data_IF_176975592636
#
_entry.id   IF_176975592636
#
_cell.length_a   1.000
_cell.length_b   1.000
_cell.length_c   1.000
_cell.angle_alpha   90.00
_cell.angle_beta   90.00
_cell.angle_gamma   90.00
#
_symmetry.space_group_name_H-M   'P 1'
#
loop_
_entity.id
_entity.type
_entity.pdbx_description
1 polymer ?
#
# COMPACT_ATOMS: atom_id res chain seq x y z
N UNK A 1 -43.23 -8.97 -21.73
CA UNK A 1 -41.97 -9.12 -21.08
C UNK A 1 -42.09 -8.63 -19.62
N UNK A 2 -41.60 -9.48 -18.95
CA UNK A 2 -42.67 -9.24 -17.46
C UNK A 2 -41.76 -8.75 -16.92
N UNK A 3 -42.16 -7.35 -16.40
CA UNK A 3 -41.50 -6.26 -15.55
C UNK A 3 -41.39 -6.57 -13.86
N UNK A 4 -42.10 -7.45 -13.41
CA UNK A 4 -41.82 -8.56 -12.82
C UNK A 4 -40.33 -8.80 -12.29
N UNK A 5 -39.51 -9.64 -13.52
CA UNK A 5 -38.05 -9.59 -13.98
C UNK A 5 -37.45 -8.85 -13.78
N UNK A 6 -37.22 -8.00 -14.08
CA UNK A 6 -36.62 -6.86 -14.16
C UNK A 6 -36.46 -6.60 -12.79
N UNK A 7 -37.92 -5.86 -11.46
CA UNK A 7 -37.79 -5.81 -10.37
C UNK A 7 -36.84 -6.71 -9.59
N UNK A 8 -37.10 -7.94 -10.11
CA UNK A 8 -36.38 -9.19 -8.93
C UNK A 8 -35.20 -8.82 -9.09
N UNK A 9 -34.40 -9.06 -10.31
CA UNK A 9 -33.34 -9.06 -10.48
C UNK A 9 -32.93 -7.64 -10.26
N UNK A 10 -33.49 -6.47 -10.01
CA UNK A 10 -32.74 -5.28 -9.71
C UNK A 10 -33.09 -5.37 -8.19
N UNK A 11 -33.95 -5.82 -7.55
CA UNK A 11 -33.43 -6.11 -5.78
C UNK A 11 -32.76 -7.08 -5.95
N UNK A 12 -32.19 -8.21 -6.19
CA UNK A 12 -31.26 -9.32 -6.09
C UNK A 12 -29.93 -8.80 -6.37
N UNK A 13 -29.91 -7.56 -7.81
CA UNK A 13 -28.45 -6.62 -7.93
C UNK A 13 -28.45 -5.98 -6.48
N UNK A 14 -29.37 -5.12 -6.43
CA UNK A 14 -29.25 -4.65 -4.92
C UNK A 14 -28.92 -5.21 -3.71
N UNK A 15 -29.45 -6.78 -3.46
CA UNK A 15 -29.02 -7.03 -2.30
C UNK A 15 -27.77 -8.02 -2.36
N UNK A 16 -27.44 -8.34 -3.73
CA UNK A 16 -26.09 -8.35 -3.78
C UNK A 16 -25.21 -7.55 -3.69
N UNK A 17 -25.31 -5.92 -4.04
CA UNK A 17 -24.57 -5.28 -3.72
C UNK A 17 -24.37 -5.11 -2.74
N UNK A 18 -25.39 -5.11 -1.46
CA UNK A 18 -25.30 -4.59 -0.04
C UNK A 18 -24.03 -5.19 0.90
N UNK A 19 -24.95 -6.92 -0.11
CA UNK A 19 -23.90 -7.77 1.05
C UNK A 19 -22.72 -7.80 0.59
N UNK A 20 -22.20 -7.41 -0.67
CA UNK A 20 -20.88 -7.20 -1.07
C UNK A 20 -20.39 -6.17 -0.01
N UNK A 21 -21.15 -4.42 -0.42
CA UNK A 21 -19.78 -3.55 0.14
C UNK A 21 -20.23 -3.83 1.59
N UNK A 22 -21.17 -4.60 2.49
CA UNK A 22 -21.59 -4.78 3.72
C UNK A 22 -20.01 -6.13 4.11
N UNK A 23 -19.43 -6.49 3.33
CA UNK A 23 -18.52 -7.38 3.50
C UNK A 23 -17.27 -6.78 3.84
N UNK A 24 -16.91 -5.65 2.57
CA UNK A 24 -16.33 -4.84 2.47
C UNK A 24 -15.79 -3.57 2.97
N UNK A 25 -16.69 -2.86 4.10
CA UNK A 25 -16.89 -2.18 5.38
C UNK A 25 -16.20 -2.57 6.24
N UNK A 26 -16.73 -4.04 6.62
CA UNK A 26 -16.43 -4.47 8.13
C UNK A 26 -15.19 -5.30 8.36
N UNK A 27 -14.55 -5.52 7.42
CA UNK A 27 -12.74 -5.27 6.81
C UNK A 27 -12.31 -4.51 7.41
N UNK A 28 -12.88 -3.05 6.78
CA UNK A 28 -12.06 -1.64 7.05
C UNK A 28 -11.97 -1.18 8.59
N UNK A 29 -13.83 -1.52 9.22
CA UNK A 29 -13.53 -1.31 10.36
C UNK A 29 -12.88 -1.84 11.07
N UNK A 30 -11.97 -3.20 11.23
CA UNK A 30 -11.61 -4.21 12.30
C UNK A 30 -9.91 -3.86 11.99
N UNK A 31 -9.80 -3.07 11.14
CA UNK A 31 -8.04 -2.24 10.92
C UNK A 31 -8.41 -0.93 11.08
N UNK A 32 -9.72 0.09 11.33
CA UNK A 32 -9.73 1.20 11.58
C UNK A 32 -9.20 1.51 12.79
N UNK A 33 -9.01 0.80 14.13
CA UNK A 33 -8.69 1.09 15.23
C UNK A 33 -7.37 0.35 15.54
N UNK A 34 -6.67 0.09 14.55
CA UNK A 34 -5.21 -0.04 14.92
C UNK A 34 -4.36 0.36 13.92
N UNK A 35 -4.61 1.41 12.57
CA UNK A 35 -3.80 1.64 11.47
C UNK A 35 -3.99 3.36 11.82
N UNK A 36 -2.70 4.00 11.49
CA UNK A 36 -3.14 5.43 11.31
C UNK A 36 -3.97 5.60 9.81
N UNK A 37 -4.16 6.75 10.27
CA UNK A 37 -5.10 7.50 8.80
C UNK A 37 -4.62 6.91 7.58
N UNK A 38 -3.48 7.47 7.14
CA UNK A 38 -2.56 7.42 5.89
C UNK A 38 -2.63 5.87 5.61
N UNK A 39 -2.24 5.03 6.57
CA UNK A 39 -2.33 3.25 6.50
C UNK A 39 -3.78 2.73 5.98
N UNK A 40 -5.05 3.65 6.41
CA UNK A 40 -6.04 3.43 6.23
C UNK A 40 -6.46 3.45 4.92
N UNK A 41 -6.42 5.08 4.48
CA UNK A 41 -6.46 5.37 3.45
C UNK A 41 -6.15 4.18 2.19
N UNK A 42 -4.62 3.64 2.01
CA UNK A 42 -3.86 3.44 1.52
C UNK A 42 -4.19 1.95 1.53
N UNK A 43 -5.40 1.40 2.69
CA UNK A 43 -5.59 0.19 2.60
C UNK A 43 -7.04 0.00 1.81
N UNK A 44 -7.84 1.07 2.01
CA UNK A 44 -8.85 1.21 1.09
C UNK A 44 -8.44 1.33 -0.03
N UNK A 45 -7.43 1.67 -0.32
CA UNK A 45 -7.15 1.84 -1.86
C UNK A 45 -6.83 0.54 -2.54
N UNK A 46 -5.80 0.10 -2.05
CA UNK A 46 -5.36 -1.66 -2.32
C UNK A 46 -6.78 -2.53 -2.80
N UNK A 47 -7.61 -2.63 -1.15
CA UNK A 47 -9.24 -3.13 -1.66
C UNK A 47 -9.98 -2.89 -2.61
N UNK A 48 -9.82 -1.53 -2.94
CA UNK A 48 -10.70 -0.93 -4.08
C UNK A 48 -10.68 -1.52 -5.30
N UNK A 49 -9.15 -1.26 -5.78
CA UNK A 49 -8.35 -1.79 -6.77
C UNK A 49 -8.32 -3.18 -7.12
N UNK A 50 -8.12 -4.12 -5.99
CA UNK A 50 -8.54 -5.29 -5.99
C UNK A 50 -10.14 -5.50 -6.26
N UNK A 51 -10.99 -4.90 -5.69
CA UNK A 51 -12.57 -5.32 -6.43
C UNK A 51 -12.90 -4.65 -7.59
N UNK A 52 -12.26 -3.84 -8.14
CA UNK A 52 -12.57 -3.33 -9.53
C UNK A 52 -11.92 -4.43 -10.60
N UNK A 53 -10.89 -4.80 -10.22
CA UNK A 53 -9.59 -5.71 -10.56
C UNK A 53 -9.60 -6.98 -10.09
N UNK A 54 -10.60 -8.16 -9.96
CA UNK A 54 -10.78 -9.11 -9.32
C UNK A 54 -9.28 -10.09 -9.82
N UNK A 55 -9.03 -10.92 -8.77
CA UNK A 55 -7.70 -12.00 -9.52
C UNK A 55 -8.53 -13.12 -10.41
N UNK A 56 -7.95 -13.35 -11.42
CA UNK A 56 -8.34 -14.52 -12.40
C UNK A 56 -7.70 -15.81 -11.27
N UNK A 57 -7.86 -16.44 -11.33
CA UNK A 57 -7.03 -17.84 -10.05
C UNK A 57 -6.65 -18.80 -11.34
N UNK A 58 -7.42 -18.62 -12.21
CA UNK A 58 -6.71 -19.74 -13.77
C UNK A 58 -5.67 -19.10 -14.18
N UNK A 59 -5.48 -17.90 -14.13
CA UNK A 59 -4.46 -17.01 -15.11
C UNK A 59 -3.28 -16.69 -14.01
N UNK A 60 -3.59 -16.65 -12.74
CA UNK A 60 -2.82 -15.27 -11.80
C UNK A 60 -1.21 -16.00 -11.64
N UNK A 61 -0.43 -15.51 -11.55
CA UNK A 61 0.87 -15.46 -11.32
C UNK A 61 1.07 -16.10 -9.30
N UNK A 62 1.68 -16.47 -8.77
CA UNK A 62 2.19 -16.94 -7.20
C UNK A 62 1.74 -15.28 -6.50
N UNK A 63 2.83 -14.33 -7.44
CA UNK A 63 2.48 -13.06 -7.20
C UNK A 63 1.68 -12.74 -6.92
N UNK A 64 0.66 -12.74 -7.26
CA UNK A 64 -0.78 -11.86 -7.15
C UNK A 64 -1.85 -12.33 -6.14
N UNK A 65 -1.12 -13.71 -5.67
CA UNK A 65 -1.99 -14.42 -4.50
C UNK A 65 -1.45 -13.30 -3.51
N UNK A 66 0.15 -12.23 -3.54
CA UNK A 66 0.52 -11.89 -2.77
C UNK A 66 -0.19 -10.50 -2.47
N UNK A 67 -0.85 -10.15 -3.02
CA UNK A 67 -1.91 -9.12 -3.36
C UNK A 67 -3.09 -9.21 -2.16
N UNK A 68 -3.50 -10.14 -2.20
CA UNK A 68 -4.61 -10.98 -0.84
C UNK A 68 -4.14 -10.30 0.61
N UNK A 69 -4.26 -9.42 1.23
CA UNK A 69 -3.47 -8.87 2.29
C UNK A 69 -4.84 -9.80 3.55
N UNK A 70 -5.70 -9.93 3.50
CA UNK A 70 -6.98 -10.47 4.23
C UNK A 70 -6.42 -11.80 4.75
N UNK A 71 -5.36 -12.30 3.82
CA UNK A 71 -4.95 -13.99 3.91
C UNK A 71 -3.70 -13.76 4.75
N UNK A 72 -3.84 -15.02 5.79
CA UNK A 72 -2.59 -15.10 6.14
C UNK A 72 -1.65 -15.57 5.68
N UNK A 73 -0.25 -15.84 5.98
CA UNK A 73 0.65 -16.32 5.01
C UNK A 73 0.61 -18.11 4.65
N UNK A 74 -0.03 -18.86 5.56
CA UNK A 74 -0.18 -19.97 5.72
C UNK A 74 -1.51 -20.16 4.75
N UNK A 75 -2.88 -19.59 4.73
CA UNK A 75 -3.92 -19.58 3.71
C UNK A 75 -3.14 -19.54 2.36
N UNK A 76 -2.11 -18.20 2.17
CA UNK A 76 -1.81 -17.89 0.51
C UNK A 76 -1.05 -19.11 0.51
N UNK A 77 -0.07 -19.96 0.83
CA UNK A 77 0.60 -20.97 0.68
C UNK A 77 -0.18 -22.10 0.32
N UNK A 78 -1.34 -22.57 1.64
CA UNK A 78 -2.06 -23.47 1.12
C UNK A 78 -3.04 -23.33 -0.26
N UNK A 79 -3.36 -21.89 -0.41
CA UNK A 79 -3.81 -21.46 -1.69
C UNK A 79 -3.00 -22.26 -3.27
N UNK A 80 -1.57 -20.99 -3.23
CA UNK A 80 -0.84 -21.51 -3.97
C UNK A 80 -0.63 -23.16 -4.43
N UNK A 81 -0.30 -24.02 -2.93
CA UNK A 81 -0.32 -25.31 -3.43
C UNK A 81 -1.47 -26.12 -4.01
N UNK A 82 -3.06 -25.96 -3.88
CA UNK A 82 -4.12 -26.20 -4.30
C UNK A 82 -4.02 -25.57 -5.78
N UNK A 83 -3.90 -24.29 -6.21
CA UNK A 83 -4.07 -24.11 -7.66
C UNK A 83 -2.69 -24.51 -8.72
N UNK A 84 -1.56 -25.06 -8.04
CA UNK A 84 -0.85 -25.78 -8.96
C UNK A 84 -0.93 -27.10 -8.72
N UNK A 85 -2.34 -27.48 -8.27
CA UNK A 85 -2.41 -29.27 -8.49
C UNK A 85 -4.10 -29.56 -8.79
N UNK A 86 -4.84 -28.02 -8.67
CA UNK A 86 -6.05 -28.50 -9.27
C UNK A 86 -6.81 -27.35 -10.06
N UNK A 87 -5.66 -26.77 -11.11
CA UNK A 87 -6.25 -25.85 -12.05
C UNK A 87 -6.79 -26.15 -13.29
N UNK A 88 -6.99 -25.79 -14.25
CA UNK A 88 -8.49 -24.76 -13.52
C UNK A 88 -9.32 -25.21 -12.71
N UNK A 89 -10.22 -24.20 -12.25
CA UNK A 89 -11.14 -24.59 -11.19
C UNK A 89 -12.52 -23.95 -12.00
N UNK A 90 -13.70 -24.25 -11.80
CA UNK A 90 -14.93 -24.09 -12.56
C UNK A 90 -15.63 -23.06 -11.57
N UNK A 91 -14.94 -22.91 -9.89
CA UNK A 91 -16.12 -22.40 -9.21
C UNK A 91 -15.11 -21.50 -8.42
N UNK A 92 -15.57 -20.47 -7.81
CA UNK A 92 -14.78 -19.89 -6.28
C UNK A 92 -15.16 -20.60 -5.37
N UNK A 93 -16.07 -21.55 -4.93
CA UNK A 93 -16.48 -21.94 -4.16
C UNK A 93 -15.55 -23.16 -3.64
N UNK A 94 -14.79 -23.60 -4.90
CA UNK A 94 -14.18 -24.74 -4.65
C UNK A 94 -12.77 -24.33 -3.36
N UNK A 95 -12.59 -23.31 -3.50
CA UNK A 95 -11.61 -22.81 -2.64
C UNK A 95 -11.70 -23.22 -1.10
N UNK A 96 -13.02 -23.73 -0.86
CA UNK A 96 -13.52 -24.36 0.48
C UNK A 96 -12.59 -25.31 0.65
N UNK A 97 -12.09 -26.13 -0.68
CA UNK A 97 -11.35 -27.15 0.00
C UNK A 97 -9.88 -27.44 -0.60
N UNK A 98 -9.67 -25.88 -0.01
CA UNK A 98 -8.00 -25.81 0.17
C UNK A 98 -7.83 -25.99 1.44
N UNK A 99 -6.75 -26.86 1.80
CA UNK A 99 -6.52 -27.40 3.56
C UNK A 99 -6.17 -26.22 3.79
N UNK A 100 -7.04 -26.70 5.52
CA UNK A 100 -6.56 -25.29 6.50
C UNK A 100 -7.98 -24.12 6.03
N UNK A 101 -8.71 -23.87 4.60
CA UNK A 101 -9.63 -22.85 4.72
C UNK A 101 -10.71 -23.20 5.34
N UNK A 102 -11.18 -22.29 5.49
CA UNK A 102 -12.74 -22.02 6.33
C UNK A 102 -13.78 -21.42 5.66
N UNK A 103 -15.37 -21.15 6.08
CA UNK A 103 -15.82 -20.11 5.36
C UNK A 103 -15.74 -18.71 5.31
N UNK A 104 -14.76 -18.45 6.71
CA UNK A 104 -14.35 -17.32 6.53
C UNK A 104 -13.30 -17.09 5.58
N UNK A 105 -12.27 -17.78 5.58
CA UNK A 105 -11.06 -17.34 4.56
C UNK A 105 -11.79 -17.46 3.18
N UNK A 106 -12.85 -17.76 3.12
CA UNK A 106 -13.47 -17.94 1.59
C UNK A 106 -14.28 -16.33 1.52
N UNK A 107 -14.68 -15.97 2.83
CA UNK A 107 -15.48 -14.43 2.90
C UNK A 107 -14.92 -13.50 2.50
N UNK A 108 -13.37 -13.92 3.18
CA UNK A 108 -12.62 -12.84 3.05
C UNK A 108 -12.19 -12.52 1.27
N UNK A 109 -11.82 -13.44 0.86
CA UNK A 109 -11.40 -13.03 -0.90
C UNK A 109 -12.20 -13.32 -1.73
N UNK A 110 -13.68 -13.75 -1.70
CA UNK A 110 -14.70 -13.82 -2.89
C UNK A 110 -15.39 -12.87 -3.59
N UNK A 111 -14.82 -11.74 -2.99
CA UNK A 111 -14.93 -10.17 -3.48
C UNK A 111 -13.60 -9.53 -4.70
N UNK A 112 -12.96 -10.28 -4.34
CA UNK A 112 -11.03 -9.98 -5.38
C UNK A 112 -10.62 -10.98 -5.81
N UNK A 113 -11.43 -12.41 -6.09
CA UNK A 113 -11.12 -13.11 -6.70
C UNK A 113 -11.96 -13.79 -7.65
N UNK A 114 -11.77 -13.77 -9.14
CA UNK A 114 -12.76 -14.58 -10.39
C UNK A 114 -12.14 -16.25 -10.18
N UNK A 115 -13.40 -16.67 -11.00
CA UNK A 115 -12.71 -18.23 -12.39
C UNK A 115 -13.12 -17.35 -13.06
N UNK A 116 -12.46 -17.30 -14.08
CA UNK A 116 -13.04 -16.68 -15.78
C UNK A 116 -13.66 -17.84 -16.33
N UNK A 117 -15.06 -17.41 -16.39
CA UNK A 117 -15.60 -18.08 -17.10
C UNK A 117 -15.13 -18.67 -18.31
N UNK A 118 -14.68 -19.84 -19.65
CA UNK A 118 -14.19 -19.88 -20.68
C UNK A 118 -14.94 -18.97 -21.51
N UNK A 119 -15.82 -18.06 -21.75
CA UNK A 119 -16.81 -17.27 -22.04
C UNK A 119 -16.68 -15.88 -22.01
N UNK A 120 -16.03 -15.29 -21.79
CA UNK A 120 -15.61 -13.52 -21.22
C UNK A 120 -15.22 -13.01 -22.61
N UNK A 121 -15.95 -12.26 -23.63
CA UNK A 121 -15.85 -11.72 -24.84
C UNK A 121 -14.07 -11.19 -24.37
N UNK A 122 -13.40 -11.27 -25.78
CA UNK A 122 -11.93 -10.72 -25.53
C UNK A 122 -11.84 -9.65 -24.79
N UNK A 123 -12.33 -8.66 -24.48
CA UNK A 123 -11.80 -7.05 -24.00
C UNK A 123 -11.78 -7.84 -22.38
N UNK A 124 -12.27 -8.71 -21.92
CA UNK A 124 -11.87 -9.01 -20.74
C UNK A 124 -10.65 -9.67 -20.36
N UNK A 125 -10.26 -10.49 -21.49
CA UNK A 125 -9.35 -11.27 -21.37
C UNK A 125 -7.76 -10.77 -21.48
N UNK A 126 -7.97 -9.68 -22.11
CA UNK A 126 -7.06 -8.58 -22.61
C UNK A 126 -6.84 -7.41 -21.30
N UNK A 127 -7.88 -7.38 -20.21
CA UNK A 127 -7.35 -6.57 -19.16
C UNK A 127 -6.01 -6.39 -18.67
N UNK A 128 -5.70 -7.76 -18.22
CA UNK A 128 -4.32 -8.05 -16.87
C UNK A 128 -3.53 -7.37 -17.66
N UNK A 129 -2.73 -7.20 -18.96
CA UNK A 129 -2.19 -6.73 -19.42
C UNK A 129 -2.23 -4.82 -19.78
N UNK A 130 -3.71 -4.47 -19.98
CA UNK A 130 -3.77 -3.14 -19.79
C UNK A 130 -3.50 -2.17 -18.65
N UNK A 131 -2.92 -1.44 -18.42
CA UNK A 131 -2.40 -0.20 -17.22
C UNK A 131 -3.86 0.11 -16.68
N UNK A 132 -4.42 0.75 -15.55
CA UNK A 132 -5.15 1.39 -15.23
C UNK A 132 -4.70 2.95 -14.73
N UNK A 133 -5.14 3.66 -15.22
CA UNK A 133 -5.61 4.92 -14.64
C UNK A 133 -6.44 5.64 -13.45
N UNK A 134 -5.94 6.35 -12.47
CA UNK A 134 -6.89 6.43 -11.37
C UNK A 134 -6.35 8.16 -10.75
N UNK A 135 -7.56 8.76 -11.48
CA UNK A 135 -7.67 9.99 -10.63
C UNK A 135 -8.07 10.53 -9.74
N UNK A 136 -7.99 10.60 -8.07
CA UNK A 136 -8.44 11.32 -7.20
C UNK A 136 -8.29 12.62 -7.00
N UNK A 137 -9.14 13.42 -6.40
CA UNK A 137 -9.59 14.57 -5.74
C UNK A 137 -10.19 14.44 -4.27
N UNK A 138 -9.65 15.13 -3.72
CA UNK A 138 -9.98 15.37 -1.86
C UNK A 138 -10.15 16.90 -2.00
N UNK A 139 -11.39 17.64 -1.39
CA UNK A 139 -11.35 18.96 -0.98
C UNK A 139 -12.33 18.87 0.43
N UNK A 140 -11.49 19.39 1.20
CA UNK A 140 -12.26 19.45 2.69
C UNK A 140 -12.03 21.33 2.44
N UNK A 141 -13.39 21.48 3.50
CA UNK A 141 -13.87 22.66 3.95
C UNK A 141 -14.30 22.67 4.91
N UNK A 142 -13.84 23.48 6.00
CA UNK A 142 -14.43 23.74 7.22
C UNK A 142 -15.52 25.25 7.37
N UNK A 143 -16.72 24.93 7.61
CA UNK A 143 -17.87 25.55 7.61
C UNK A 143 -17.64 25.84 9.03
N UNK A 144 -17.71 27.17 9.59
CA UNK A 144 -18.29 27.33 11.31
C UNK A 144 -17.45 29.41 11.43
N UNK A 145 -18.27 29.76 12.54
CA UNK A 145 -18.04 31.17 13.05
C UNK A 145 -16.72 31.35 13.45
N UNK A 146 -15.54 32.37 13.19
CA UNK A 146 -14.17 32.17 13.60
C UNK A 146 -12.97 31.63 12.35
N UNK A 147 -13.40 31.11 11.67
CA UNK A 147 -12.52 29.97 10.94
C UNK A 147 -11.15 30.60 10.11
N UNK A 148 -11.52 32.04 10.33
CA UNK A 148 -10.49 33.16 9.64
C UNK A 148 -9.45 33.32 10.92
N UNK A 149 -8.83 32.31 11.31
CA UNK A 149 -7.44 33.10 12.05
C UNK A 149 -6.83 33.68 10.92
N UNK A 150 -6.37 35.19 11.89
CA UNK A 150 -5.84 36.51 10.87
C UNK A 150 -3.94 35.92 10.60
N UNK A 151 -3.73 35.05 11.23
CA UNK A 151 -2.32 34.38 11.69
C UNK A 151 -2.05 33.13 10.38
N UNK A 152 -3.11 32.63 9.84
CA UNK A 152 -2.97 31.39 8.91
C UNK A 152 -2.22 32.31 7.10
N UNK A 153 -1.31 31.52 6.45
CA UNK A 153 -0.90 32.17 5.45
C UNK A 153 -1.92 31.89 4.15
N UNK A 154 -2.15 31.06 3.80
CA UNK A 154 -3.22 30.42 3.06
C UNK A 154 -4.83 30.01 3.44
N UNK A 155 -5.58 29.57 1.84
CA UNK A 155 -6.59 29.65 2.39
C UNK A 155 -7.08 27.74 3.36
N UNK A 156 -8.24 28.29 3.89
CA UNK A 156 -8.79 27.43 5.17
C UNK A 156 -9.27 25.97 4.50
N UNK A 157 -9.08 25.81 2.89
CA UNK A 157 -9.32 24.59 1.99
C UNK A 157 -8.60 24.27 1.97
N UNK A 158 -8.74 22.72 1.63
CA UNK A 158 -7.38 22.05 1.27
C UNK A 158 -7.93 21.33 0.23
N UNK A 159 -7.08 21.04 -0.38
CA UNK A 159 -6.95 20.44 -1.99
C UNK A 159 -6.10 19.28 -2.06
N UNK A 160 -6.03 18.88 -2.46
CA UNK A 160 -5.40 17.06 -2.80
C UNK A 160 -5.96 16.78 -3.81
N UNK A 161 -4.48 16.30 -4.97
CA UNK A 161 -5.18 15.31 -6.09
C UNK A 161 -3.90 14.59 -6.09
N UNK A 162 -4.33 13.29 -6.64
CA UNK A 162 -3.34 12.68 -7.21
C UNK A 162 -3.83 11.89 -8.36
N UNK A 163 -2.43 11.64 -9.14
CA UNK A 163 -2.84 11.01 -10.29
C UNK A 163 -2.27 9.45 -10.09
N UNK A 164 -2.64 8.52 -10.27
CA UNK A 164 -2.11 7.04 -10.21
C UNK A 164 -2.46 6.09 -11.72
N UNK A 165 -1.21 5.65 -11.79
CA UNK A 165 -1.25 4.10 -13.01
C UNK A 165 -0.75 2.91 -12.81
N UNK A 166 -1.58 1.69 -12.54
CA UNK A 166 -1.38 0.82 -12.23
C UNK A 166 -1.84 -0.42 -13.09
N UNK A 167 -0.17 -1.35 -13.98
CA UNK A 167 0.02 -2.13 -14.63
C UNK A 167 -0.16 -3.33 -13.77
N UNK A 168 -1.03 -4.13 -13.42
CA UNK A 168 -0.43 -5.64 -12.60
C UNK A 168 0.76 -5.17 -11.51
N UNK A 169 1.50 -6.05 -11.74
CA UNK A 169 2.59 -6.26 -10.64
C UNK A 169 4.21 -5.65 -11.55
N UNK A 170 3.76 -5.24 -12.68
CA UNK A 170 5.05 -4.77 -13.57
C UNK A 170 5.13 -3.05 -13.43
N UNK A 171 4.55 -2.34 -13.68
CA UNK A 171 4.45 -0.76 -13.31
C UNK A 171 3.33 -0.39 -12.35
N UNK A 172 3.78 0.16 -11.26
CA UNK A 172 2.76 1.39 -10.77
C UNK A 172 3.54 2.56 -10.59
N UNK A 173 2.97 3.56 -10.88
CA UNK A 173 3.03 4.85 -10.59
C UNK A 173 2.56 5.82 -10.04
N UNK A 174 2.58 7.16 -9.33
CA UNK A 174 1.50 8.28 -8.53
C UNK A 174 2.46 9.45 -8.40
N UNK A 175 1.92 10.07 -8.91
CA UNK A 175 2.31 11.87 -8.17
C UNK A 175 1.06 12.47 -7.59
N UNK A 176 1.37 13.06 -6.37
CA UNK A 176 0.28 14.02 -6.14
C UNK A 176 0.95 15.08 -5.68
N UNK A 177 -0.52 15.94 -5.30
CA UNK A 177 -0.35 17.89 -4.96
C UNK A 177 -1.25 17.19 -3.52
N UNK A 178 -0.48 17.71 -2.38
CA UNK A 178 -1.47 18.65 -1.50
C UNK A 178 -1.33 19.74 -1.06
N UNK A 179 -2.44 20.39 -0.68
CA UNK A 179 -2.39 21.71 0.05
C UNK A 179 -3.13 21.58 1.16
N UNK A 180 -2.84 21.60 2.41
CA UNK A 180 -3.37 21.87 3.48
C UNK A 180 -3.85 23.06 3.91
N UNK A 181 -4.57 23.06 5.01
CA UNK A 181 -5.84 24.03 5.22
C UNK A 181 -4.37 25.04 5.89
N UNK A 182 -4.54 26.25 5.60
CA UNK A 182 -3.91 27.02 5.89
C UNK A 182 -2.17 27.66 5.29
N UNK A 183 -2.22 26.75 3.81
CA UNK A 183 -1.19 27.16 3.49
C UNK A 183 -1.58 27.51 2.22
N UNK A 184 -0.08 27.62 1.52
CA UNK A 184 0.21 28.49 0.07
C UNK A 184 -0.05 26.92 -0.72
N UNK A 185 -0.41 27.03 -1.78
CA UNK A 185 0.14 26.43 -3.30
C UNK A 185 1.11 25.77 -3.52
N UNK A 186 1.21 24.61 -3.30
CA UNK A 186 2.55 23.44 -4.34
C UNK A 186 3.30 23.27 -2.81
N UNK A 187 2.88 23.53 -1.12
CA UNK A 187 3.65 22.87 -0.16
C UNK A 187 3.96 21.45 -0.25
N UNK A 188 3.29 20.65 -0.47
CA UNK A 188 3.27 19.12 -0.34
C UNK A 188 3.16 18.58 -2.20
N UNK A 189 4.40 18.06 -2.50
CA UNK A 189 4.25 16.73 -3.40
C UNK A 189 5.45 16.06 -3.19
N UNK A 190 4.35 14.62 -4.14
CA UNK A 190 5.90 13.60 -4.46
C UNK A 190 5.03 12.86 -4.95
N UNK A 191 5.51 11.98 -5.40
CA UNK A 191 5.08 11.08 -6.57
C UNK A 191 6.34 9.78 -6.11
N UNK A 192 6.42 8.80 -6.65
CA UNK A 192 7.19 6.86 -7.01
C UNK A 192 6.39 6.67 -8.66
N UNK A 193 7.92 5.43 -9.05
CA UNK A 193 7.78 4.63 -9.92
C UNK A 193 8.04 3.61 -9.59
N UNK A 194 7.10 2.63 -9.64
CA UNK A 194 7.32 1.05 -9.18
C UNK A 194 7.85 0.07 -10.51
N UNK A 195 8.88 -0.66 -10.30
CA UNK A 195 8.73 -1.71 -11.02
C UNK A 195 9.09 -3.02 -10.65
N UNK A 196 8.10 -3.65 -10.40
CA UNK A 196 7.66 -5.03 -9.64
C UNK A 196 8.71 -5.95 -10.56
N UNK A 197 8.12 -7.64 -10.64
CA UNK A 197 9.29 -8.60 -10.95
C UNK A 197 9.47 -8.74 -12.33
N UNK A 198 10.98 -8.60 -12.66
CA UNK A 198 11.78 -8.30 -13.51
C UNK A 198 13.22 -9.39 -13.52
N UNK A 199 13.10 -11.17 -13.90
CA UNK A 199 14.15 -11.37 -13.68
C UNK A 199 14.68 -11.80 -12.15
N UNK A 200 15.72 -11.46 -11.68
CA UNK A 200 16.53 -11.51 -10.59
C UNK A 200 15.34 -10.09 -9.64
N UNK A 201 15.53 -9.31 -10.36
CA UNK A 201 15.07 -7.72 -9.86
C UNK A 201 13.28 -8.61 -9.21
N UNK A 202 12.96 -8.26 -7.92
CA UNK A 202 11.53 -8.22 -7.57
C UNK A 202 10.82 -7.31 -7.33
N UNK A 203 11.79 -6.04 -6.91
CA UNK A 203 11.13 -4.90 -6.95
C UNK A 203 12.24 -3.97 -6.88
N UNK A 204 12.19 -2.52 -8.04
CA UNK A 204 12.76 -1.02 -8.05
C UNK A 204 11.34 -0.43 -7.59
N UNK A 205 11.92 1.00 -6.78
CA UNK A 205 11.07 1.77 -6.42
C UNK A 205 12.11 3.22 -6.97
N UNK A 206 12.09 4.08 -7.38
CA UNK A 206 12.06 5.83 -7.77
C UNK A 206 11.46 6.93 -6.95
N UNK A 207 11.68 7.13 -6.08
CA UNK A 207 10.72 8.60 -5.30
C UNK A 207 10.46 7.97 -3.99
N UNK A 208 8.86 8.52 -3.92
CA UNK A 208 8.52 8.33 -2.00
C UNK A 208 8.23 6.59 -1.97
N UNK A 209 8.86 6.11 -0.69
CA UNK A 209 8.94 4.55 -0.23
C UNK A 209 8.65 4.62 1.40
N UNK A 210 8.37 3.58 1.81
CA UNK A 210 8.87 3.02 3.25
C UNK A 210 9.32 2.23 3.27
N UNK A 211 10.30 1.68 4.06
CA UNK A 211 11.25 0.64 4.38
C UNK A 211 10.62 -0.12 6.00
N UNK A 212 10.87 -1.15 5.74
CA UNK A 212 10.51 -2.42 6.61
C UNK A 212 11.01 -3.65 7.25
N UNK A 213 12.51 -3.03 8.08
CA UNK A 213 13.54 -3.92 8.14
C UNK A 213 13.59 -4.38 9.61
N UNK A 214 13.64 -5.86 9.75
CA UNK A 214 13.41 -6.66 11.10
C UNK A 214 11.72 -6.50 11.29
N UNK A 215 11.17 -6.55 10.61
CA UNK A 215 9.55 -6.45 10.91
C UNK A 215 8.94 -5.17 11.14
N UNK A 216 10.21 -4.33 11.04
CA UNK A 216 9.94 -2.60 11.74
C UNK A 216 10.44 -2.26 12.57
N UNK A 217 11.00 -3.23 13.56
CA UNK A 217 11.47 -3.52 14.15
C UNK A 217 13.23 -2.43 14.52
N UNK A 218 13.51 -3.00 13.19
CA UNK A 218 15.00 -2.30 12.80
C UNK A 218 15.01 -1.09 12.31
N UNK A 219 14.34 -0.94 11.31
CA UNK A 219 13.99 0.54 10.68
C UNK A 219 12.31 0.04 10.16
N UNK A 220 11.67 0.91 10.73
CA UNK A 220 10.44 0.93 9.58
C UNK A 220 10.35 2.75 9.46
N UNK A 221 10.26 3.41 8.65
CA UNK A 221 10.49 4.50 8.10
C UNK A 221 9.78 5.58 9.23
N UNK A 222 8.86 4.97 10.03
CA UNK A 222 8.05 5.61 11.36
C UNK A 222 9.01 5.28 12.24
N UNK A 223 9.51 6.58 12.87
CA UNK A 223 9.97 6.63 13.99
C UNK A 223 9.15 6.24 15.11
N UNK A 224 9.94 5.52 15.88
CA UNK A 224 8.93 4.78 17.47
C UNK A 224 8.47 5.57 18.19
N UNK A 225 6.83 5.75 17.74
CA UNK A 225 5.63 6.91 18.16
C UNK A 225 4.23 6.20 18.83
N UNK A 226 4.51 5.46 19.39
CA UNK A 226 2.65 5.41 20.32
C UNK A 226 2.52 3.77 19.70
N UNK A 227 1.33 3.83 20.51
CA UNK A 227 -0.32 2.74 20.84
C UNK A 227 -0.11 2.24 19.54
N UNK A 228 -0.61 2.92 18.18
CA UNK A 228 -1.34 2.48 17.10
C UNK A 228 0.22 1.67 16.04
N UNK A 229 1.32 1.39 16.71
CA UNK A 229 1.95 0.76 15.77
C UNK A 229 1.90 -0.81 15.64
N UNK A 230 1.13 -1.71 16.36
CA UNK A 230 0.61 -2.77 16.28
C UNK A 230 0.10 -3.20 14.84
N UNK A 231 -0.88 -2.56 14.39
CA UNK A 231 -1.48 -2.57 13.19
C UNK A 231 -0.69 -2.39 11.82
N UNK A 232 0.58 -1.73 12.04
CA UNK A 232 1.28 -1.35 10.82
C UNK A 232 2.44 -2.56 10.79
N UNK A 233 2.32 -3.56 11.61
CA UNK A 233 2.75 -5.08 11.64
C UNK A 233 2.01 -5.95 10.68
N UNK A 234 0.60 -5.49 10.89
CA UNK A 234 0.04 -6.60 9.74
C UNK A 234 -0.25 -6.45 8.93
N UNK A 235 -0.32 -5.28 8.23
CA UNK A 235 -0.51 -4.83 6.77
C UNK A 235 1.11 -4.87 6.22
N UNK A 236 2.20 -5.19 6.93
CA UNK A 236 3.72 -5.25 6.15
C UNK A 236 4.09 -6.52 6.42
N UNK A 237 3.14 -7.57 7.06
CA UNK A 237 3.42 -8.62 6.69
C UNK A 237 4.11 -9.09 5.03
N UNK A 238 5.50 -9.25 5.30
CA UNK A 238 6.27 -9.53 4.36
C UNK A 238 6.73 -8.75 3.12
N UNK A 239 6.09 -7.16 3.03
CA UNK A 239 6.84 -6.08 2.48
C UNK A 239 7.86 -5.93 3.10
N UNK A 240 9.24 -5.95 2.01
CA UNK A 240 10.77 -5.23 2.55
C UNK A 240 10.69 -3.76 2.39
N UNK A 241 9.90 -3.25 1.03
CA UNK A 241 9.80 -2.01 0.79
C UNK A 241 8.14 -1.85 0.11
N UNK A 242 7.54 -0.76 0.29
CA UNK A 242 6.20 -0.29 -0.05
C UNK A 242 6.50 1.31 -0.29
N UNK A 243 5.59 1.10 -1.71
CA UNK A 243 5.29 2.46 -2.11
C UNK A 243 4.44 3.52 -1.15
N UNK A 244 5.22 5.00 -1.19
CA UNK A 244 4.03 5.37 0.09
C UNK A 244 3.42 6.58 -1.54
N UNK A 245 1.61 6.51 -0.54
CA UNK A 245 1.35 7.59 -1.12
C UNK A 245 1.17 9.16 -1.01
N UNK A 246 1.76 10.18 -1.77
CA UNK A 246 2.19 11.15 -2.00
C UNK A 246 1.37 12.32 -0.92
N UNK A 247 0.65 11.72 -0.58
CA UNK A 247 -0.62 12.72 0.59
C UNK A 247 0.10 12.89 2.17
N UNK A 248 1.22 11.72 2.12
CA UNK A 248 2.00 11.40 3.48
C UNK A 248 2.97 12.78 3.32
N UNK A 249 3.07 13.35 4.44
CA UNK A 249 4.38 14.59 4.62
C UNK A 249 5.47 14.49 5.52
N UNK A 250 5.30 13.29 6.10
CA UNK A 250 6.56 12.54 6.61
C UNK A 250 6.44 11.10 7.07
N UNK A 251 7.36 10.75 7.29
CA UNK A 251 7.69 9.12 7.70
C UNK A 251 7.70 8.60 6.47
N UNK A 252 8.27 9.06 5.84
CA UNK A 252 8.95 8.42 4.05
C UNK A 252 10.20 8.75 3.83
N UNK A 253 10.54 7.89 2.94
CA UNK A 253 12.10 8.07 2.14
C UNK A 253 12.17 8.72 0.92
N UNK A 254 12.73 9.71 0.18
CA UNK A 254 12.31 9.90 -1.02
C UNK A 254 13.94 9.45 -1.60
N UNK A 255 14.04 8.28 -2.55
CA UNK A 255 15.05 8.01 -3.43
C UNK A 255 14.50 7.14 -4.08
N UNK A 256 16.01 5.78 -4.03
CA UNK A 256 15.85 4.61 -4.95
C UNK A 256 15.83 3.44 -3.59
N UNK A 257 14.78 2.36 -4.37
CA UNK A 257 15.00 0.79 -3.29
C UNK A 257 15.17 -0.39 -4.32
N UNK A 258 15.60 -0.87 -4.18
CA UNK A 258 15.96 -2.36 -4.76
C UNK A 258 15.97 -3.54 -4.04
N UNK A 259 15.15 -4.75 -4.44
CA UNK A 259 14.94 -6.10 -3.56
C UNK A 259 15.07 -6.95 -4.93
N UNK A 260 16.38 -7.37 -4.43
CA UNK A 260 16.79 -8.31 -5.71
C UNK A 260 16.75 -10.29 -4.91
N UNK A 261 16.54 -10.70 -5.89
CA UNK A 261 16.96 -12.67 -5.79
C UNK A 261 18.49 -12.53 -5.28
N UNK A 262 19.45 -13.13 -4.38
CA UNK A 262 20.46 -13.29 -3.89
C UNK A 262 20.55 -14.60 -4.56
N UNK A 263 21.98 -15.05 -4.77
CA UNK A 263 22.36 -16.58 -5.11
C UNK A 263 21.89 -17.35 -3.71
N UNK A 264 21.68 -18.64 -3.65
CA UNK A 264 21.70 -19.27 -2.46
C UNK A 264 22.24 -20.46 -2.07
N UNK A 265 22.63 -20.06 -0.69
CA UNK A 265 24.11 -21.17 -0.28
C UNK A 265 23.22 -22.55 -0.45
N UNK A 266 24.08 -23.81 -0.45
CA UNK A 266 23.48 -24.83 -1.09
C UNK A 266 22.43 -25.48 -0.06
N UNK A 267 22.26 -25.32 1.43
CA UNK A 267 21.09 -25.17 2.78
C UNK A 267 20.10 -24.26 2.29
N UNK A 268 19.70 -23.45 1.33
CA UNK A 268 18.86 -22.39 1.33
C UNK A 268 18.01 -22.33 0.16
N UNK A 269 16.39 -22.11 0.68
CA UNK A 269 15.69 -22.53 -0.13
C UNK A 269 15.33 -20.99 -1.14
N UNK A 270 15.73 -19.92 -0.18
CA UNK A 270 15.47 -18.79 -0.82
C UNK A 270 16.46 -17.81 -0.17
N UNK A 271 16.91 -16.82 -1.01
CA UNK A 271 17.52 -15.74 -0.32
C UNK A 271 17.55 -14.42 -1.07
N UNK A 272 17.47 -13.39 -0.43
CA UNK A 272 17.12 -11.58 -1.24
C UNK A 272 17.62 -10.55 -0.35
N UNK A 273 18.25 -9.74 -1.47
CA UNK A 273 18.94 -8.51 -0.97
C UNK A 273 18.01 -7.16 -1.11
N UNK A 274 17.86 -6.70 -0.19
CA UNK A 274 17.10 -5.26 0.01
C UNK A 274 18.34 -3.96 0.24
N UNK A 275 18.44 -2.97 -0.56
CA UNK A 275 19.11 -2.05 -0.59
C UNK A 275 18.70 -0.83 -0.87
N UNK A 276 18.81 0.43 0.13
CA UNK A 276 18.02 1.90 -0.34
C UNK A 276 18.63 2.67 0.18
N UNK A 277 18.56 3.77 -0.42
CA UNK A 277 18.97 5.26 -0.45
C UNK A 277 18.25 6.22 -0.73
N UNK A 278 18.35 7.16 0.14
CA UNK A 278 17.38 7.87 0.24
C UNK A 278 17.93 9.67 0.65
N UNK A 279 17.38 10.94 -0.23
CA UNK A 279 18.80 11.83 0.00
C UNK A 279 17.24 13.01 0.18
N UNK A 280 16.89 13.90 1.18
CA UNK A 280 15.90 14.59 1.45
C UNK A 280 16.34 15.39 2.53
N UNK A 281 15.50 16.26 2.37
CA UNK A 281 15.33 17.81 3.20
C UNK A 281 14.22 17.82 4.21
N UNK A 282 14.75 17.56 5.63
CA UNK A 282 13.71 17.01 6.42
C UNK A 282 13.01 18.36 7.04
N UNK A 283 11.99 18.66 8.10
CA UNK A 283 11.96 19.59 9.11
C UNK A 283 12.54 19.17 10.17
N UNK A 284 13.10 20.22 10.98
CA UNK A 284 14.00 20.33 12.27
C UNK A 284 13.56 21.28 12.83
N UNK A 285 13.48 21.79 13.89
CA UNK A 285 13.80 22.70 15.16
C UNK A 285 15.52 22.77 15.29
N UNK A 286 15.82 23.81 14.83
CA UNK A 286 16.82 24.64 14.49
C UNK A 286 17.09 25.19 16.05
N UNK A 287 18.36 24.93 16.78
CA UNK A 287 18.86 26.26 17.78
C UNK A 287 20.33 26.06 17.58
N UNK A 288 20.97 27.59 17.46
CA UNK A 288 22.29 27.65 17.25
C UNK A 288 23.10 26.82 16.44
N UNK A 289 22.16 26.64 15.41
CA UNK A 289 22.61 25.84 13.95
C UNK A 289 23.03 24.17 14.54
N UNK A 290 22.29 23.86 15.72
CA UNK A 290 22.50 22.08 16.20
C UNK A 290 21.21 22.17 15.93
N UNK A 291 20.38 20.38 15.60
CA UNK A 291 19.09 20.46 15.24
C UNK A 291 18.68 19.96 17.26
N UNK A 292 17.47 20.02 17.30
CA UNK A 292 17.34 19.58 18.55
C UNK A 292 15.88 18.41 18.83
N UNK A 293 14.96 18.56 16.99
CA UNK A 293 14.21 17.85 17.82
C UNK A 293 14.02 17.74 15.71
N UNK A 294 13.22 16.24 14.96
CA UNK A 294 12.78 16.28 14.20
C UNK A 294 11.33 16.77 14.10
N UNK A 295 10.99 17.10 13.12
CA UNK A 295 9.03 17.50 13.10
C UNK A 295 8.67 16.81 12.12
N UNK A 296 7.39 16.50 12.71
CA UNK A 296 6.80 15.22 11.36
C UNK A 296 5.25 15.08 11.90
N UNK A 297 4.89 16.30 11.85
CA UNK A 297 3.24 17.06 11.81
C UNK A 297 2.85 17.26 10.86
N UNK A 298 4.18 17.67 9.89
CA UNK A 298 3.59 18.45 8.40
C UNK A 298 3.25 19.38 8.09
N UNK A 299 2.62 20.13 9.34
CA UNK A 299 1.84 21.53 9.68
C UNK A 299 3.25 22.29 9.06
N UNK A 300 2.30 23.52 8.25
CA UNK A 300 3.44 24.80 7.46
C UNK A 300 2.63 25.72 6.90
N UNK A 301 1.30 26.30 8.53
CA UNK A 301 0.35 27.27 8.15
C UNK A 301 0.71 28.13 9.08
N UNK A 302 2.02 28.02 9.09
CA UNK A 302 2.11 30.18 10.08
C UNK A 302 3.76 30.08 9.94
N UNK A 303 4.02 31.21 9.65
CA UNK A 303 4.64 31.93 9.27
C UNK A 303 6.21 31.21 10.60
N UNK A 304 5.87 30.51 11.34
CA UNK A 304 7.34 29.94 12.11
C UNK A 304 7.53 29.09 11.86
N UNK A 305 6.67 28.17 11.11
CA UNK A 305 7.09 27.04 10.59
C UNK A 305 7.61 26.85 9.68
N UNK A 306 7.70 28.16 8.68
CA UNK A 306 8.45 27.84 7.27
C UNK A 306 9.78 27.77 7.59
N UNK A 307 10.61 27.98 8.58
CA UNK A 307 11.80 28.49 9.35
C UNK A 307 12.12 26.62 9.70
N UNK A 308 11.29 25.99 9.74
CA UNK A 308 11.60 24.65 10.46
C UNK A 308 11.52 23.52 9.01
N UNK A 309 10.78 24.12 7.68
CA UNK A 309 10.70 23.41 6.55
C UNK A 309 12.11 23.46 5.88
N UNK A 310 11.92 22.03 5.61
CA UNK A 310 13.05 21.57 4.69
C UNK A 310 14.39 21.86 4.97
N UNK A 311 14.82 22.01 6.38
CA UNK A 311 15.79 22.96 6.73
C UNK A 311 17.37 22.54 7.07
N UNK A 312 17.04 20.70 7.01
CA UNK A 312 18.27 19.85 7.27
C UNK A 312 18.30 18.67 6.62
N UNK A 313 19.57 18.59 5.66
CA UNK A 313 19.68 17.12 4.34
C UNK A 313 19.29 16.09 5.42
N UNK A 314 19.22 15.34 5.20
CA UNK A 314 19.47 13.72 5.64
C UNK A 314 19.66 12.64 4.29
N UNK A 315 20.97 12.07 4.39
CA UNK A 315 20.92 10.99 3.82
C UNK A 315 20.85 9.51 4.52
N UNK A 316 19.62 8.68 4.06
CA UNK A 316 19.99 7.64 4.60
C UNK A 316 20.17 6.05 3.70
N UNK A 317 21.45 5.64 4.20
CA UNK A 317 21.07 4.38 3.40
C UNK A 317 21.19 3.12 4.34
N UNK A 318 20.31 1.58 3.25
CA UNK A 318 19.65 0.69 4.14
C UNK A 318 20.35 -0.04 3.35
N UNK A 319 20.95 -1.77 3.80
CA UNK A 319 20.95 -2.96 3.49
C UNK A 319 20.48 -4.03 4.37
N UNK A 320 20.09 -4.45 3.95
CA UNK A 320 19.53 -6.04 4.23
C UNK A 320 19.27 -7.13 3.56
N UNK A 321 20.65 -8.20 4.12
CA UNK A 321 20.45 -9.73 3.37
C UNK A 321 19.59 -10.57 3.97
N UNK A 322 18.71 -11.48 3.52
CA UNK A 322 17.69 -11.96 4.21
C UNK A 322 18.04 -13.96 3.53
N UNK A 323 18.10 -14.91 4.31
CA UNK A 323 18.39 -16.19 3.81
C UNK A 323 16.96 -17.14 4.89
N UNK A 324 16.23 -18.13 3.84
CA UNK A 324 15.46 -18.50 4.55
C UNK A 324 15.84 -20.49 4.54
N UNK A 325 15.93 -21.20 5.39
CA UNK A 325 16.37 -22.51 5.38
C UNK A 325 14.84 -22.96 6.07
N UNK A 326 14.94 -24.16 6.06
CA UNK A 326 13.52 -25.61 6.15
C UNK A 326 13.28 -25.04 7.30
N UNK A 327 13.79 -24.70 8.38
CA UNK A 327 13.46 -24.69 10.02
C UNK A 327 14.08 -23.16 10.33
N UNK A 328 14.34 -22.36 9.96
CA UNK A 328 14.50 -20.99 10.21
C UNK A 328 14.79 -20.13 8.91
N UNK A 329 14.92 -18.68 9.73
CA UNK A 329 14.94 -17.57 8.79
C UNK A 329 16.03 -16.44 9.38
N UNK A 330 16.70 -16.02 9.19
CA UNK A 330 17.61 -14.76 9.78
C UNK A 330 17.80 -14.38 8.31
N UNK A 331 18.08 -13.10 9.02
CA UNK A 331 18.26 -11.69 8.32
C UNK A 331 19.38 -10.83 8.78
N UNK A 332 20.44 -9.74 8.19
CA UNK A 332 21.57 -9.00 8.15
C UNK A 332 20.69 -8.06 7.93
N UNK A 333 20.94 -6.67 8.65
CA UNK A 333 20.52 -5.28 8.74
C UNK A 333 21.32 -4.29 9.26
N UNK A 334 21.79 -3.49 7.65
CA UNK A 334 22.70 -2.52 8.23
C UNK A 334 22.34 -1.22 7.45
N UNK A 335 22.29 -0.04 8.78
CA UNK A 335 21.17 1.32 7.88
C UNK A 335 22.48 2.16 9.19
N UNK A 336 22.54 3.41 8.05
CA UNK A 336 23.74 4.17 8.18
C UNK A 336 22.49 5.96 7.66
N UNK A 337 22.83 6.56 8.69
CA UNK A 337 22.09 8.01 8.30
C UNK A 337 23.36 9.32 8.79
N UNK A 338 23.20 10.25 7.97
CA UNK A 338 24.03 11.59 7.48
C UNK A 338 23.02 12.30 7.67
N UNK A 339 23.43 13.30 8.23
CA UNK A 339 22.28 14.97 8.46
C UNK A 339 23.33 16.18 8.39
#
# INVERSE_FOLDING_TARGET
MNKKLWLCLLCCWMSCCNLLAQDFESYLEDYAEILGEDDLSHLYDELLFLWENPIDLNHCKEEDIQELFMLTPQEKEALLDYLRRYRPLDAVAELLLVKGWTALSLQKVRAFVCVSEMNKPEEYRNRSSTGVWQVKQKLNYRIGEGVQDSAYRGSILSHSYQLSYRQHQHLRAAFCFDKDEGEVWGDHSGGYVEIGKYKALQQLILGDYRAYFGQGLVFSGTLFGGKSHAGTSLLNRNKVFRTQNSYAESNYLRGIAALVDAPTLPSAKKASVAICAAWQRIDCNLKDSVFSSIKTDGMHAYEKDMNKRKNVWQLTSALRYESMHEQFQWALNGLFYHF
#
